data_IF_473734983653
#
_entry.id   IF_473734983653
#
_cell.length_a   1.000
_cell.length_b   1.000
_cell.length_c   1.000
_cell.angle_alpha   90.00
_cell.angle_beta   90.00
_cell.angle_gamma   90.00
#
_symmetry.space_group_name_H-M   'P 1'
#
loop_
_entity.id
_entity.type
_entity.pdbx_description
1 polymer ?
#
# COMPACT_ATOMS: atom_id res chain seq x y z
N UNK A 1 69.26 50.62 1.49
CA UNK A 1 68.97 51.24 1.93
C UNK A 1 67.72 52.07 2.22
N UNK A 2 66.76 52.09 3.32
CA UNK A 2 65.12 52.41 2.98
C UNK A 2 64.89 53.81 2.23
N UNK A 3 64.23 53.39 1.51
CA UNK A 3 63.95 54.77 0.39
C UNK A 3 62.73 55.96 0.97
N UNK A 4 63.83 57.03 1.92
CA UNK A 4 62.71 57.97 2.64
C UNK A 4 61.61 58.72 1.52
N UNK A 5 60.27 58.34 2.03
CA UNK A 5 59.34 59.04 1.32
C UNK A 5 59.07 60.44 1.94
N UNK A 6 59.11 61.48 1.09
CA UNK A 6 58.64 62.48 1.64
C UNK A 6 57.55 62.92 1.25
N UNK A 7 56.69 62.80 2.41
CA UNK A 7 55.20 62.83 2.70
C UNK A 7 54.64 64.14 3.40
N UNK A 8 53.91 64.90 2.15
CA UNK A 8 53.28 66.64 2.38
C UNK A 8 52.93 66.64 3.93
N UNK A 9 53.01 67.51 4.43
CA UNK A 9 52.49 67.98 5.97
C UNK A 9 51.13 67.20 5.99
N UNK A 10 49.76 67.84 5.00
CA UNK A 10 48.42 67.81 4.77
C UNK A 10 48.06 66.14 4.91
N UNK A 11 49.00 65.91 3.90
CA UNK A 11 48.97 64.11 3.71
C UNK A 11 48.90 63.45 5.19
N UNK A 12 50.65 64.16 5.79
CA UNK A 12 50.51 63.49 7.33
C UNK A 12 49.57 63.51 8.49
N UNK A 13 48.90 64.85 8.09
CA UNK A 13 47.44 65.12 8.95
C UNK A 13 46.44 64.41 8.68
N UNK A 14 46.20 63.91 7.29
CA UNK A 14 45.42 63.08 7.23
C UNK A 14 45.53 61.63 7.74
N UNK A 15 46.85 61.15 7.63
CA UNK A 15 46.87 59.62 7.57
C UNK A 15 47.08 59.83 9.17
N UNK A 16 47.68 60.34 10.06
CA UNK A 16 47.60 60.76 11.36
C UNK A 16 46.07 60.50 12.03
N UNK A 17 44.98 61.58 11.50
CA UNK A 17 43.67 61.36 12.04
C UNK A 17 42.95 60.22 11.70
N UNK A 18 43.53 59.56 10.72
CA UNK A 18 42.78 58.14 10.11
C UNK A 18 43.28 56.99 11.01
N UNK A 19 44.46 56.87 11.21
CA UNK A 19 45.24 55.69 12.24
C UNK A 19 44.58 56.72 13.66
N UNK A 20 44.53 57.28 14.47
CA UNK A 20 43.87 57.38 15.79
C UNK A 20 41.98 57.64 15.74
N UNK A 21 41.58 57.84 14.31
CA UNK A 21 39.71 57.42 14.32
C UNK A 21 40.20 55.70 14.04
N UNK A 22 41.15 54.62 13.79
CA UNK A 22 41.12 53.57 13.94
C UNK A 22 41.43 52.95 15.01
N UNK A 23 42.24 53.60 15.57
CA UNK A 23 42.71 53.42 17.38
C UNK A 23 41.79 53.97 18.16
N UNK A 24 40.37 54.12 17.86
CA UNK A 24 38.97 54.73 18.91
C UNK A 24 38.59 53.90 18.60
N UNK A 25 38.30 53.69 17.41
CA UNK A 25 36.92 52.83 16.91
C UNK A 25 37.74 50.97 17.22
N UNK A 26 38.96 50.76 17.60
CA UNK A 26 39.87 49.79 18.36
C UNK A 26 39.33 49.88 19.92
N UNK A 27 39.64 50.52 20.76
CA UNK A 27 39.27 51.17 21.99
C UNK A 27 37.93 51.22 22.71
N UNK A 28 37.15 51.70 21.74
CA UNK A 28 35.67 51.35 21.76
C UNK A 28 34.91 50.26 21.92
N UNK A 29 35.85 49.19 21.24
CA UNK A 29 35.34 47.43 21.75
C UNK A 29 33.95 47.89 21.04
N UNK A 30 33.29 48.31 20.22
CA UNK A 30 31.36 48.29 19.36
C UNK A 30 32.15 47.16 18.49
N UNK A 31 33.18 46.94 17.77
CA UNK A 31 32.82 46.20 16.54
C UNK A 31 32.82 44.65 16.17
N UNK A 32 32.56 43.86 17.33
CA UNK A 32 32.47 42.24 17.60
C UNK A 32 30.99 42.23 18.86
N UNK A 33 30.50 42.45 18.77
CA UNK A 33 28.81 42.66 19.59
C UNK A 33 28.20 42.22 18.85
N UNK A 34 28.07 42.90 17.54
CA UNK A 34 26.83 43.25 17.01
C UNK A 34 27.34 41.54 15.56
N UNK A 35 27.75 41.49 15.53
CA UNK A 35 28.02 40.14 14.56
C UNK A 35 28.13 38.89 15.40
N UNK A 36 27.98 38.82 16.95
CA UNK A 36 27.71 37.74 17.19
C UNK A 36 26.74 37.58 17.73
N UNK A 37 25.39 38.55 18.03
CA UNK A 37 24.21 37.97 18.31
C UNK A 37 23.52 37.45 17.26
N UNK A 38 23.92 38.03 15.75
CA UNK A 38 23.39 37.39 14.77
C UNK A 38 23.63 35.82 14.26
N UNK A 39 24.31 35.25 14.84
CA UNK A 39 24.26 33.51 14.94
C UNK A 39 23.49 33.11 16.21
N UNK A 40 22.42 33.63 16.74
CA UNK A 40 21.77 32.19 17.23
C UNK A 40 21.34 31.14 16.28
N UNK A 41 21.84 30.24 16.09
CA UNK A 41 21.56 29.07 15.47
C UNK A 41 19.77 29.04 15.24
N UNK A 42 19.09 29.38 14.39
CA UNK A 42 18.22 29.04 14.11
C UNK A 42 17.89 27.21 14.67
N UNK A 43 17.32 27.20 15.00
CA UNK A 43 16.88 25.46 15.32
C UNK A 43 15.91 25.20 13.90
N UNK A 44 16.93 25.50 13.22
CA UNK A 44 16.26 23.99 12.18
C UNK A 44 15.58 22.54 12.27
N UNK A 45 14.32 22.66 13.37
CA UNK A 45 14.11 21.65 13.71
C UNK A 45 13.99 22.00 14.89
N UNK A 46 12.44 22.56 15.21
CA UNK A 46 11.55 22.42 17.02
C UNK A 46 10.47 23.17 16.51
N UNK A 47 9.79 23.99 15.90
CA UNK A 47 8.79 24.45 15.91
C UNK A 47 7.50 23.48 14.86
N UNK A 48 7.04 22.56 15.92
CA UNK A 48 6.05 22.06 16.11
C UNK A 48 4.89 22.50 15.89
N UNK A 49 4.20 22.86 15.31
CA UNK A 49 2.91 23.78 15.16
C UNK A 49 2.12 23.29 17.02
N UNK A 50 2.05 24.79 17.17
CA UNK A 50 1.50 24.51 18.96
C UNK A 50 0.63 23.56 18.98
N UNK A 51 -0.45 23.30 18.09
CA UNK A 51 -1.59 22.66 18.27
C UNK A 51 -1.11 20.89 18.08
N UNK A 52 -0.37 20.46 17.42
CA UNK A 52 -0.12 18.82 17.07
C UNK A 52 -0.26 17.91 18.03
N UNK A 53 0.22 18.37 19.15
CA UNK A 53 0.18 17.48 20.29
C UNK A 53 -1.04 17.19 20.93
N UNK A 54 -2.10 18.39 20.79
CA UNK A 54 -3.25 18.27 21.41
C UNK A 54 -3.97 17.77 20.03
N UNK A 55 -3.53 17.95 19.01
CA UNK A 55 -4.50 17.09 17.92
C UNK A 55 -4.27 15.89 17.90
N UNK A 56 -2.58 15.33 17.56
CA UNK A 56 -2.49 13.81 17.55
C UNK A 56 -3.17 13.19 18.97
N UNK A 57 -3.29 13.51 19.90
CA UNK A 57 -4.21 13.39 21.35
C UNK A 57 -5.61 12.58 21.05
N UNK A 58 -6.09 13.93 20.11
CA UNK A 58 -7.32 13.75 19.87
C UNK A 58 -7.66 12.85 19.21
N UNK A 59 -7.15 12.86 17.90
CA UNK A 59 -6.93 11.82 17.04
C UNK A 59 -6.61 10.33 17.51
N UNK A 60 -5.81 10.26 18.45
CA UNK A 60 -5.40 8.90 19.31
C UNK A 60 -6.91 8.87 20.28
N UNK A 61 -6.92 9.11 20.82
CA UNK A 61 -8.93 9.18 21.50
C UNK A 61 -9.76 8.92 20.62
N UNK A 62 -9.89 9.55 19.55
CA UNK A 62 -10.75 9.31 18.68
C UNK A 62 -10.70 8.16 18.01
N UNK A 63 -9.74 7.31 17.91
CA UNK A 63 -9.71 6.59 17.38
C UNK A 63 -9.81 5.27 17.83
N UNK A 64 -9.36 5.01 19.20
CA UNK A 64 -9.34 4.08 20.14
C UNK A 64 -11.16 4.30 20.51
N UNK A 65 -12.15 5.43 20.45
CA UNK A 65 -12.88 5.36 20.86
C UNK A 65 -14.21 4.74 19.91
N UNK A 66 -13.90 5.06 18.94
CA UNK A 66 -15.35 5.22 17.75
C UNK A 66 -14.73 4.07 16.80
N UNK A 67 -13.77 3.28 16.83
CA UNK A 67 -13.58 1.97 15.90
C UNK A 67 -12.61 1.08 17.10
N UNK A 68 -12.35 0.97 17.64
CA UNK A 68 -11.97 -0.50 18.54
C UNK A 68 -12.99 -0.50 19.05
N UNK A 69 -13.91 0.19 19.95
CA UNK A 69 -15.01 -0.22 20.39
C UNK A 69 -15.82 -0.99 19.49
N UNK A 70 -16.24 -0.30 18.36
CA UNK A 70 -17.53 -0.69 17.45
C UNK A 70 -17.13 -1.73 16.44
N UNK A 71 -15.58 -2.11 16.17
CA UNK A 71 -15.22 -3.54 15.92
C UNK A 71 -15.04 -4.31 16.57
N UNK A 72 -14.54 -4.56 18.22
CA UNK A 72 -14.66 -5.55 19.16
C UNK A 72 -16.15 -6.36 19.53
N UNK A 73 -16.84 -5.04 20.00
CA UNK A 73 -18.45 -5.44 20.19
C UNK A 73 -18.92 -6.02 18.77
N UNK A 74 -18.84 -5.34 17.90
CA UNK A 74 -19.29 -5.66 16.42
C UNK A 74 -18.90 -7.63 16.00
N UNK A 75 -17.66 -7.04 16.56
CA UNK A 75 -17.01 -8.73 15.98
C UNK A 75 -17.22 -10.00 17.18
N UNK A 76 -17.75 -9.17 18.28
CA UNK A 76 -17.40 -10.11 19.50
C UNK A 76 -19.34 -11.11 19.47
N UNK A 77 -20.30 -9.87 18.88
CA UNK A 77 -21.25 -10.19 18.33
C UNK A 77 -21.21 -11.03 17.47
N UNK A 78 -20.93 -11.21 16.16
CA UNK A 78 -20.94 -11.90 14.80
C UNK A 78 -20.62 -13.24 15.40
N UNK A 79 -19.38 -13.04 16.53
CA UNK A 79 -19.07 -14.54 16.84
C UNK A 79 -19.84 -15.28 17.39
N UNK A 80 -20.53 -14.62 18.18
CA UNK A 80 -21.98 -14.90 19.50
C UNK A 80 -22.90 -15.48 18.56
N UNK A 81 -23.36 -14.79 17.11
CA UNK A 81 -24.64 -15.29 16.02
C UNK A 81 -23.90 -17.01 15.58
N UNK A 82 -22.67 -16.32 15.11
CA UNK A 82 -21.79 -17.79 14.40
C UNK A 82 -21.83 -18.79 15.41
N UNK A 83 -21.36 -18.82 16.58
CA UNK A 83 -21.50 -19.83 17.57
C UNK A 83 -23.07 -20.71 17.38
N UNK A 84 -24.24 -19.53 17.52
CA UNK A 84 -25.65 -20.31 17.66
C UNK A 84 -25.54 -21.00 16.34
N UNK A 85 -25.55 -20.26 15.13
CA UNK A 85 -25.45 -21.26 14.10
C UNK A 85 -24.88 -22.55 13.88
N UNK A 86 -23.50 -22.51 14.55
CA UNK A 86 -23.03 -23.62 14.04
C UNK A 86 -23.88 -24.37 15.31
N UNK A 87 -24.18 -24.65 16.52
CA UNK A 87 -24.59 -25.72 17.42
C UNK A 87 -25.98 -25.90 16.65
N UNK A 88 -27.02 -24.81 16.09
CA UNK A 88 -28.16 -25.22 15.35
C UNK A 88 -27.86 -26.55 14.02
N UNK A 89 -26.92 -26.17 13.54
CA UNK A 89 -26.12 -27.16 12.52
C UNK A 89 -25.71 -28.21 12.68
N UNK A 90 -24.82 -28.40 14.04
CA UNK A 90 -24.51 -29.46 14.27
C UNK A 90 -25.41 -30.39 15.30
N UNK A 91 -26.77 -29.69 15.85
CA UNK A 91 -28.08 -30.58 16.40
C UNK A 91 -28.88 -31.05 15.49
N UNK A 92 -28.39 -30.51 13.93
CA UNK A 92 -29.55 -30.89 12.74
C UNK A 92 -30.63 -29.96 12.50
N UNK A 93 -30.86 -28.72 13.57
CA UNK A 93 -32.47 -27.87 13.89
C UNK A 93 -32.73 -27.45 12.41
N UNK A 94 -31.74 -27.09 11.71
CA UNK A 94 -31.93 -26.09 10.51
C UNK A 94 -32.02 -27.01 9.30
N UNK A 95 -31.45 -28.49 9.16
CA UNK A 95 -32.02 -28.98 8.37
C UNK A 95 -33.04 -29.74 8.24
N UNK A 96 -34.06 -30.17 9.27
CA UNK A 96 -35.11 -30.06 9.61
C UNK A 96 -36.42 -29.19 9.51
N UNK A 97 -35.69 -28.10 9.56
CA UNK A 97 -36.57 -26.54 8.80
C UNK A 97 -37.29 -26.50 7.62
N UNK A 98 -38.28 -26.36 7.31
CA UNK A 98 -38.92 -26.12 6.52
C UNK A 98 -38.98 -24.80 5.46
N UNK A 99 -38.51 -23.98 6.17
CA UNK A 99 -38.40 -22.94 5.86
C UNK A 99 -36.61 -22.05 6.79
N UNK A 100 -36.20 -21.93 5.49
CA UNK A 100 -34.83 -21.63 5.73
C UNK A 100 -34.83 -19.73 5.11
N UNK A 101 -33.85 -18.86 6.39
CA UNK A 101 -33.40 -17.58 5.85
C UNK A 101 -32.51 -17.53 4.36
N UNK A 102 -32.33 -16.83 4.35
CA UNK A 102 -31.37 -16.64 2.86
C UNK A 102 -29.76 -16.63 3.28
N UNK A 103 -29.58 -16.56 4.39
CA UNK A 103 -28.14 -16.80 5.14
C UNK A 103 -27.95 -18.22 5.57
N UNK A 104 -29.08 -18.32 5.95
CA UNK A 104 -28.98 -20.25 6.65
C UNK A 104 -28.53 -21.09 5.37
N UNK A 105 -29.51 -20.62 4.27
CA UNK A 105 -29.37 -21.51 2.86
C UNK A 105 -28.08 -21.05 2.10
N UNK A 106 -27.63 -20.22 1.99
CA UNK A 106 -26.02 -19.63 1.47
C UNK A 106 -25.24 -20.43 2.06
N UNK A 107 -25.26 -20.36 3.61
CA UNK A 107 -24.04 -21.12 4.33
C UNK A 107 -24.44 -22.76 4.53
N UNK A 108 -25.81 -23.44 4.25
CA UNK A 108 -25.54 -24.77 3.99
C UNK A 108 -25.04 -24.85 2.44
N UNK A 109 -25.12 -24.24 1.19
CA UNK A 109 -24.82 -24.07 -0.40
C UNK A 109 -23.22 -23.98 -0.30
N UNK A 110 -22.48 -23.19 0.82
CA UNK A 110 -21.40 -22.62 0.54
C UNK A 110 -20.58 -23.49 1.49
N UNK A 111 -21.03 -24.65 2.44
CA UNK A 111 -20.51 -25.18 3.48
C UNK A 111 -19.58 -26.44 2.90
N UNK A 112 -18.59 -26.65 2.79
CA UNK A 112 -18.09 -28.43 2.31
C UNK A 112 -17.79 -28.97 3.37
N UNK A 113 -18.52 -28.77 4.09
CA UNK A 113 -19.13 -30.18 5.19
C UNK A 113 -20.59 -30.68 5.34
N UNK A 114 -20.45 -31.68 4.74
CA UNK A 114 -21.86 -32.38 4.99
C UNK A 114 -22.51 -32.65 6.46
N UNK A 115 -23.37 -31.66 6.87
CA UNK A 115 -23.77 -31.48 8.15
C UNK A 115 -25.07 -32.60 8.06
N UNK A 116 -25.86 -32.93 6.98
CA UNK A 116 -26.75 -33.30 7.36
C UNK A 116 -26.46 -34.92 7.30
N UNK A 117 -25.11 -35.82 7.22
CA UNK A 117 -24.55 -37.08 7.14
C UNK A 117 -23.73 -36.99 8.47
N UNK A 118 -23.31 -35.90 9.09
CA UNK A 118 -22.81 -35.88 10.93
C UNK A 118 -23.81 -35.73 11.61
N UNK A 119 -24.90 -34.54 11.33
CA UNK A 119 -25.75 -34.40 12.11
C UNK A 119 -26.85 -35.87 12.44
N UNK A 120 -27.14 -36.70 11.46
CA UNK A 120 -27.52 -38.13 11.55
C UNK A 120 -26.56 -39.25 12.41
N UNK A 121 -25.55 -38.63 12.40
CA UNK A 121 -24.11 -39.62 13.06
C UNK A 121 -24.19 -39.43 14.39
N UNK A 122 -24.57 -38.12 14.86
CA UNK A 122 -24.52 -37.50 15.95
C UNK A 122 -25.35 -37.92 16.85
N UNK A 123 -26.66 -37.62 16.11
CA UNK A 123 -28.14 -38.32 16.74
C UNK A 123 -28.00 -40.08 17.17
N UNK A 124 -27.55 -40.60 16.20
CA UNK A 124 -27.43 -42.17 16.11
C UNK A 124 -26.39 -42.43 16.86
N UNK A 125 -25.20 -41.86 17.20
CA UNK A 125 -24.11 -42.14 18.27
C UNK A 125 -24.65 -41.37 19.47
N UNK A 126 -25.52 -40.65 19.81
CA UNK A 126 -26.28 -39.96 21.06
C UNK A 126 -27.50 -41.32 21.74
N UNK A 127 -27.71 -41.50 20.52
CA UNK A 127 -29.10 -43.04 20.68
C UNK A 127 -28.45 -43.83 21.13
N UNK A 128 -27.85 -44.91 20.17
CA UNK A 128 -26.46 -45.16 20.83
C UNK A 128 -25.88 -45.79 22.22
N UNK A 129 -25.94 -44.96 23.37
CA UNK A 129 -25.68 -44.46 24.63
C UNK A 129 -27.63 -44.75 25.30
N UNK A 130 -28.00 -44.79 24.14
CA UNK A 130 -29.81 -44.56 25.25
C UNK A 130 -30.54 -45.50 24.44
N UNK A 131 -30.31 -46.74 24.33
CA UNK A 131 -31.50 -47.73 23.74
C UNK A 131 -31.01 -49.31 23.78
N UNK A 132 -30.87 -50.11 24.93
CA UNK A 132 -31.87 -50.85 25.15
C UNK A 132 -33.99 -50.11 24.77
N UNK A 133 -33.97 -51.18 23.98
CA UNK A 133 -35.80 -50.73 23.43
C UNK A 133 -35.70 -49.93 22.71
N UNK A 134 -36.27 -50.22 21.29
CA UNK A 134 -37.18 -51.14 20.67
C UNK A 134 -36.87 -50.93 19.13
N UNK A 135 -37.10 -51.98 18.39
CA UNK A 135 -37.23 -52.45 17.05
C UNK A 135 -38.15 -51.99 16.76
N UNK A 136 -37.81 -50.72 15.74
CA UNK A 136 -38.67 -50.94 14.49
C UNK A 136 -38.45 -51.20 12.92
N UNK A 137 -39.41 -52.04 12.07
CA UNK A 137 -39.51 -52.73 11.23
C UNK A 137 -39.33 -51.23 9.96
N UNK A 138 -38.21 -51.10 9.10
CA UNK A 138 -39.01 -50.83 8.36
C UNK A 138 -38.76 -51.36 6.48
N UNK A 139 -40.11 -51.21 6.26
CA UNK A 139 -40.28 -51.81 5.04
C UNK A 139 -39.69 -50.98 3.57
N UNK A 140 -38.43 -51.88 3.16
CA UNK A 140 -38.33 -51.51 1.50
C UNK A 140 -38.88 -52.28 0.33
N UNK A 141 -39.43 -50.69 0.05
CA UNK A 141 -39.92 -51.23 -2.00
C UNK A 141 -39.46 -52.06 -2.45
N UNK A 142 -40.02 -53.16 -3.25
CA UNK A 142 -39.71 -53.88 -4.04
C UNK A 142 -39.74 -53.25 -5.35
N UNK A 143 -38.63 -53.18 -6.18
CA UNK A 143 -38.14 -52.27 -7.17
C UNK A 143 -38.32 -53.40 -8.12
N UNK A 144 -39.32 -53.30 -9.22
CA UNK A 144 -39.56 -54.77 -10.38
C UNK A 144 -38.53 -54.70 -10.92
N UNK A 145 -37.40 -55.97 -11.07
CA UNK A 145 -36.95 -56.22 -12.06
C UNK A 145 -36.96 -56.21 -13.43
N UNK A 146 -36.48 -55.20 -13.98
CA UNK A 146 -36.42 -54.89 -15.78
C UNK A 146 -35.53 -55.96 -16.12
N UNK A 147 -36.24 -56.52 -16.79
CA UNK A 147 -35.50 -57.79 -17.43
C UNK A 147 -34.22 -57.37 -18.51
N UNK A 148 -32.99 -57.49 -18.15
CA UNK A 148 -31.57 -57.47 -18.80
C UNK A 148 -31.40 -57.80 -19.68
N UNK A 149 -31.51 -57.34 -21.20
CA UNK A 149 -31.69 -58.42 -22.76
C UNK A 149 -30.46 -58.77 -22.44
N UNK A 150 -29.83 -59.90 -23.33
CA UNK A 150 -28.83 -60.27 -24.22
C UNK A 150 -28.93 -59.42 -25.40
N UNK A 151 -27.81 -58.78 -25.56
CA UNK A 151 -27.13 -58.01 -26.70
C UNK A 151 -25.78 -58.63 -26.89
N UNK A 152 -25.83 -58.62 -28.37
CA UNK A 152 -24.67 -59.09 -29.31
C UNK A 152 -23.96 -57.51 -29.80
N UNK A 153 -22.28 -57.25 -28.70
CA UNK A 153 -21.15 -56.00 -28.94
C UNK A 153 -20.58 -56.87 -29.56
N UNK A 154 -19.87 -55.63 -30.06
CA UNK A 154 -18.21 -55.71 -30.75
C UNK A 154 -17.14 -55.42 -29.65
N UNK A 155 -16.81 -56.71 -29.40
CA UNK A 155 -15.58 -56.29 -28.33
C UNK A 155 -14.21 -55.33 -29.34
N UNK A 156 -13.24 -54.48 -28.04
CA UNK A 156 -12.28 -53.77 -28.38
C UNK A 156 -11.43 -54.65 -29.79
N UNK A 157 -11.37 -55.77 -29.75
CA UNK A 157 -10.51 -57.19 -31.07
C UNK A 157 -11.57 -57.27 -32.06
N UNK A 158 -12.39 -56.82 -32.18
CA UNK A 158 -13.59 -56.54 -33.49
C UNK A 158 -14.33 -58.24 -33.56
N UNK A 159 -14.40 -58.83 -32.47
CA UNK A 159 -15.66 -59.85 -32.23
C UNK A 159 -17.17 -59.57 -31.71
N UNK A 160 -17.34 -60.41 -32.06
CA UNK A 160 -18.86 -60.90 -31.82
C UNK A 160 -19.02 -61.32 -30.52
N UNK A 161 -19.46 -60.82 -29.67
CA UNK A 161 -19.34 -61.36 -28.26
C UNK A 161 -20.98 -61.04 -27.83
N UNK A 162 -21.97 -61.85 -27.10
CA UNK A 162 -23.17 -61.96 -26.68
C UNK A 162 -22.88 -61.94 -25.09
N UNK A 163 -23.35 -60.75 -24.52
CA UNK A 163 -23.25 -60.00 -23.17
C UNK A 163 -24.19 -59.31 -22.38
N UNK A 164 -25.01 -59.27 -21.68
CA UNK A 164 -26.04 -58.70 -20.89
C UNK A 164 -25.81 -56.95 -21.33
N UNK A 165 -27.12 -56.07 -21.54
CA UNK A 165 -26.69 -54.90 -22.15
C UNK A 165 -26.29 -53.94 -21.04
N UNK A 166 -26.33 -54.64 -19.67
CA UNK A 166 -25.87 -53.56 -18.33
C UNK A 166 -24.38 -54.37 -18.07
N UNK A 167 -23.78 -54.80 -18.76
CA UNK A 167 -22.67 -55.42 -18.95
C UNK A 167 -21.77 -54.96 -20.30
N UNK A 168 -22.30 -54.43 -21.03
CA UNK A 168 -21.58 -53.70 -22.51
C UNK A 168 -20.60 -52.66 -21.86
N UNK A 169 -19.46 -52.92 -22.04
CA UNK A 169 -18.40 -51.44 -21.95
C UNK A 169 -19.04 -50.01 -22.51
N UNK A 170 -19.36 -49.40 -21.99
CA UNK A 170 -19.88 -47.50 -22.50
C UNK A 170 -18.66 -47.25 -23.17
N UNK A 171 -18.37 -47.31 -24.45
CA UNK A 171 -16.95 -46.34 -25.23
C UNK A 171 -17.40 -45.47 -24.70
N UNK A 172 -17.03 -44.49 -23.76
CA UNK A 172 -17.17 -43.49 -23.37
C UNK A 172 -16.86 -42.98 -25.48
N UNK A 173 -17.33 -42.12 -26.79
CA UNK A 173 -16.90 -41.30 -27.07
C UNK A 173 -16.43 -40.25 -26.32
N UNK A 174 -15.03 -40.00 -26.36
CA UNK A 174 -14.01 -39.19 -26.46
C UNK A 174 -14.04 -37.73 -27.77
N UNK A 175 -15.08 -37.39 -27.47
CA UNK A 175 -14.55 -36.05 -27.86
C UNK A 175 -13.68 -35.94 -28.49
N UNK A 176 -13.12 -35.54 -29.21
CA UNK A 176 -11.93 -34.80 -30.16
C UNK A 176 -11.97 -33.48 -29.31
N UNK A 177 -11.41 -33.53 -28.15
CA UNK A 177 -10.81 -32.24 -27.77
C UNK A 177 -9.50 -32.03 -28.02
N UNK A 178 -9.17 -31.28 -29.03
CA UNK A 178 -8.38 -30.56 -29.72
C UNK A 178 -6.92 -30.33 -28.45
N UNK A 179 -6.22 -31.20 -29.19
CA UNK A 179 -5.26 -31.36 -27.79
C UNK A 179 -4.40 -29.56 -27.58
N UNK A 180 -5.31 -28.70 -27.00
CA UNK A 180 -4.58 -27.70 -26.87
C UNK A 180 -3.68 -27.87 -25.31
N UNK A 181 -2.42 -28.31 -25.69
CA UNK A 181 -1.70 -28.33 -24.64
C UNK A 181 -1.94 -26.97 -23.23
N UNK A 182 -1.81 -27.49 -22.26
CA UNK A 182 -2.76 -26.75 -20.89
C UNK A 182 -2.31 -25.60 -20.64
N UNK A 183 -0.68 -24.96 -21.00
CA UNK A 183 -0.34 -23.81 -21.46
C UNK A 183 -0.61 -22.67 -23.00
N UNK A 184 -1.46 -23.46 -23.44
CA UNK A 184 -1.86 -22.84 -24.49
C UNK A 184 -3.91 -22.35 -23.87
N UNK A 185 -4.36 -23.37 -23.51
CA UNK A 185 -5.66 -23.04 -22.82
C UNK A 185 -5.47 -21.51 -21.91
N UNK A 186 -4.47 -21.85 -21.10
CA UNK A 186 -4.30 -20.33 -20.01
C UNK A 186 -4.11 -19.39 -20.66
N UNK A 187 -3.65 -19.19 -21.55
CA UNK A 187 -3.13 -18.21 -22.63
C UNK A 187 -4.45 -17.64 -23.37
N UNK A 188 -5.47 -18.93 -24.19
CA UNK A 188 -7.09 -18.38 -24.56
C UNK A 188 -7.81 -17.69 -23.58
N UNK A 189 -7.50 -18.27 -21.95
CA UNK A 189 -8.62 -17.38 -21.08
C UNK A 189 -7.99 -16.36 -20.36
N UNK A 190 -6.44 -16.17 -20.33
CA UNK A 190 -6.41 -14.91 -20.28
C UNK A 190 -6.84 -14.10 -21.20
N UNK A 191 -6.67 -14.28 -22.35
CA UNK A 191 -7.06 -13.57 -23.65
C UNK A 191 -8.76 -12.93 -23.68
N UNK A 192 -9.80 -13.92 -23.38
CA UNK A 192 -10.82 -13.63 -23.26
C UNK A 192 -11.02 -12.89 -22.16
N UNK A 193 -10.26 -12.79 -21.34
CA UNK A 193 -10.70 -11.67 -20.10
C UNK A 193 -10.31 -10.73 -20.18
N UNK A 194 -9.07 -10.50 -20.87
CA UNK A 194 -8.83 -9.50 -21.47
C UNK A 194 -9.48 -8.23 -22.19
N UNK A 195 -10.60 -9.13 -23.72
CA UNK A 195 -11.41 -8.89 -24.02
C UNK A 195 -12.79 -8.13 -23.62
N UNK A 196 -12.89 -9.23 -22.32
CA UNK A 196 -14.27 -9.03 -21.93
C UNK A 196 -13.98 -7.76 -21.22
N UNK A 197 -12.33 -7.77 -20.14
CA UNK A 197 -12.44 -6.71 -19.68
C UNK A 197 -12.64 -5.25 -20.08
N UNK A 198 -11.95 -5.54 -21.76
CA UNK A 198 -11.91 -4.47 -22.45
C UNK A 198 -13.23 -3.60 -23.07
N UNK A 199 -14.05 -4.41 -23.15
CA UNK A 199 -15.45 -4.20 -23.61
C UNK A 199 -16.42 -4.01 -22.68
N UNK A 200 -16.58 -4.19 -21.00
CA UNK A 200 -17.16 -3.87 -19.99
C UNK A 200 -16.31 -2.78 -19.39
N UNK A 201 -15.02 -2.09 -20.17
CA UNK A 201 -15.20 -0.44 -19.59
C UNK A 201 -15.51 0.35 -20.32
N UNK A 202 -16.53 0.02 -20.58
CA UNK A 202 -17.86 0.97 -21.43
C UNK A 202 -18.55 2.10 -20.51
N UNK A 203 -18.73 1.07 -19.46
CA UNK A 203 -18.86 2.22 -18.32
C UNK A 203 -17.60 2.77 -17.32
N UNK A 204 -18.12 4.26 -17.71
CA UNK A 204 -17.36 4.95 -16.52
C UNK A 204 -17.37 5.56 -15.37
N UNK A 205 -17.15 4.01 -14.79
CA UNK A 205 -17.24 4.19 -13.34
C UNK A 205 -16.26 4.86 -12.27
N UNK A 206 -16.30 5.73 -12.35
CA UNK A 206 -15.07 6.15 -11.68
C UNK A 206 -15.14 6.04 -9.95
N UNK A 207 -14.08 5.94 -9.45
CA UNK A 207 -13.98 5.82 -7.73
C UNK A 207 -14.44 7.02 -7.23
N UNK A 208 -15.48 6.53 -6.44
CA UNK A 208 -16.29 6.90 -5.33
C UNK A 208 -15.63 7.10 -3.95
N UNK A 209 -15.60 8.22 -3.55
CA UNK A 209 -14.45 8.19 -2.58
C UNK A 209 -15.56 8.06 -1.38
N UNK A 210 -16.62 7.80 -1.51
CA UNK A 210 -17.84 7.69 -0.23
C UNK A 210 -17.65 6.56 -0.02
N UNK A 211 -17.63 5.61 -0.96
CA UNK A 211 -17.51 4.10 -0.67
C UNK A 211 -15.81 3.53 -0.26
N UNK A 212 -14.80 4.36 0.15
CA UNK A 212 -13.70 4.03 0.72
C UNK A 212 -13.62 4.38 2.37
N UNK A 213 -13.47 3.10 2.95
CA UNK A 213 -13.67 3.14 4.23
C UNK A 213 -12.08 3.57 4.84
N UNK A 214 -10.84 3.21 4.19
CA UNK A 214 -9.75 3.62 4.66
C UNK A 214 -9.38 5.21 4.46
N UNK A 215 -8.59 5.52 5.59
CA UNK A 215 -8.11 6.89 5.72
C UNK A 215 -7.41 7.52 4.81
N UNK A 216 -7.48 8.78 4.00
CA UNK A 216 -7.04 9.22 2.63
C UNK A 216 -6.04 10.46 3.73
N UNK A 217 -4.73 9.83 2.83
CA UNK A 217 -3.49 10.76 3.60
C UNK A 217 -3.82 12.41 3.26
N UNK A 218 -2.97 12.79 3.59
CA UNK A 218 -2.41 14.24 3.47
C UNK A 218 -1.97 14.52 1.73
N UNK A 219 -3.16 15.20 0.97
CA UNK A 219 -2.77 15.50 -0.51
C UNK A 219 -3.76 14.54 -1.05
N UNK A 220 -4.80 14.03 -0.03
CA UNK A 220 -6.09 13.56 -1.11
C UNK A 220 -6.81 14.70 -1.82
N UNK A 221 -7.23 14.47 -3.05
CA UNK A 221 -8.42 15.56 -3.76
C UNK A 221 -8.87 15.12 -4.37
N UNK A 222 -10.33 15.30 -3.52
CA UNK A 222 -11.58 14.68 -4.47
C UNK A 222 -12.20 15.33 -5.55
N UNK A 223 -12.21 14.77 -6.46
CA UNK A 223 -12.84 15.34 -7.81
C UNK A 223 -14.67 15.09 -7.52
N UNK A 224 -14.98 16.05 -8.41
CA UNK A 224 -16.38 16.08 -8.77
C UNK A 224 -16.65 14.60 -9.47
N UNK A 225 -18.11 13.84 -8.93
CA UNK A 225 -18.94 13.35 -9.95
C UNK A 225 -19.57 13.36 -10.84
N UNK A 226 -19.56 14.81 -11.82
CA UNK A 226 -19.82 15.57 -12.68
C UNK A 226 -18.60 15.30 -13.88
N UNK A 227 -18.73 14.64 -15.19
CA UNK A 227 -17.37 14.54 -15.81
C UNK A 227 -17.40 15.67 -16.29
N UNK A 228 -17.91 16.77 -16.66
CA UNK A 228 -17.47 17.83 -17.15
C UNK A 228 -17.19 18.45 -15.98
N UNK A 229 -16.92 19.17 -14.88
CA UNK A 229 -16.09 19.24 -13.74
C UNK A 229 -15.03 18.69 -13.10
N UNK A 230 -15.14 17.74 -13.45
CA UNK A 230 -13.79 16.41 -13.03
C UNK A 230 -12.79 17.11 -13.98
N UNK A 231 -13.14 16.54 -15.33
CA UNK A 231 -12.43 17.18 -16.50
C UNK A 231 -11.82 18.52 -16.26
N UNK A 232 -11.82 19.55 -16.03
CA UNK A 232 -11.46 20.89 -15.72
C UNK A 232 -10.67 20.87 -14.55
N UNK A 233 -11.24 20.25 -13.47
CA UNK A 233 -9.99 19.69 -12.05
C UNK A 233 -9.21 19.12 -12.61
N UNK A 234 -9.10 18.09 -13.54
CA UNK A 234 -8.13 17.02 -14.05
C UNK A 234 -7.10 18.45 -14.69
N UNK A 235 -7.72 19.09 -15.51
CA UNK A 235 -6.76 20.26 -16.64
C UNK A 235 -5.92 21.11 -15.52
N UNK A 236 -6.86 21.70 -14.56
CA UNK A 236 -6.26 22.70 -13.76
C UNK A 236 -5.43 21.81 -12.79
N UNK A 237 -5.20 20.50 -12.24
CA UNK A 237 -4.10 19.74 -11.62
C UNK A 237 -2.81 19.85 -12.66
N UNK A 238 -3.11 19.10 -13.52
CA UNK A 238 -2.19 19.14 -15.35
C UNK A 238 -1.27 20.41 -15.32
N UNK A 239 -2.03 21.43 -14.86
CA UNK A 239 -1.74 22.78 -15.14
C UNK A 239 -0.16 22.86 -13.91
N UNK A 240 -0.74 23.14 -12.94
CA UNK A 240 -0.55 23.15 -11.47
C UNK A 240 0.93 22.27 -11.81
N UNK A 241 0.98 21.24 -12.34
CA UNK A 241 1.81 20.00 -12.46
C UNK A 241 3.34 20.36 -13.77
N UNK A 242 2.64 20.76 -14.48
CA UNK A 242 3.57 21.52 -15.19
C UNK A 242 4.13 22.85 -15.03
N UNK A 243 3.46 23.54 -14.33
CA UNK A 243 4.32 24.78 -13.66
C UNK A 243 5.58 24.45 -12.27
N UNK A 244 4.63 23.28 -11.44
CA UNK A 244 5.98 22.98 -10.58
C UNK A 244 7.39 22.37 -11.08
N UNK A 245 7.12 21.56 -11.92
CA UNK A 245 8.28 20.39 -12.81
C UNK A 245 9.00 21.80 -13.20
N UNK A 246 8.33 22.93 -14.25
CA UNK A 246 9.50 23.74 -14.64
C UNK A 246 10.32 24.45 -13.52
N UNK A 247 9.37 24.74 -12.50
CA UNK A 247 9.68 26.02 -10.99
C UNK A 247 11.06 25.23 -10.70
N UNK A 248 10.93 23.68 -10.59
CA UNK A 248 11.63 22.28 -10.08
C UNK A 248 13.12 22.37 -11.46
N UNK A 249 12.91 22.64 -12.09
CA UNK A 249 13.61 22.32 -13.70
C UNK A 249 14.76 23.52 -13.69
N UNK A 250 14.10 25.22 -13.30
CA UNK A 250 15.03 26.06 -13.00
C UNK A 250 15.91 26.27 -11.94
N UNK A 251 15.38 25.44 -11.11
CA UNK A 251 16.43 25.80 -9.71
C UNK A 251 17.14 24.36 -9.33
N UNK A 252 17.14 23.00 -10.71
CA UNK A 252 17.88 22.33 -10.41
C UNK A 252 19.42 23.01 -11.58
N UNK A 253 18.08 23.98 -12.35
CA UNK A 253 20.15 23.92 -13.72
C UNK A 253 20.63 25.73 -12.63
N UNK A 254 19.77 26.47 -12.20
CA UNK A 254 20.68 27.56 -11.11
C UNK A 254 21.72 26.54 -10.41
N UNK A 255 21.04 25.69 -9.25
CA UNK A 255 21.74 25.28 -8.56
C UNK A 255 23.52 24.34 -9.20
N UNK A 256 23.16 23.52 -10.26
CA UNK A 256 24.08 23.25 -11.15
C UNK A 256 25.04 24.47 -11.94
N UNK A 257 24.47 25.85 -12.23
CA UNK A 257 25.18 26.91 -12.39
C UNK A 257 26.16 27.23 -11.31
N UNK A 258 25.15 27.52 -10.30
CA UNK A 258 26.31 27.95 -8.71
C UNK A 258 27.27 26.86 -8.54
N UNK A 259 27.14 25.67 -8.63
CA UNK A 259 28.01 24.35 -8.22
C UNK A 259 29.29 24.64 -9.23
N UNK A 260 29.09 24.75 -10.53
CA UNK A 260 30.36 24.74 -11.68
C UNK A 260 30.87 25.84 -11.65
N UNK A 261 29.98 27.40 -11.12
CA UNK A 261 30.65 28.55 -10.66
C UNK A 261 32.14 28.01 -9.02
N UNK A 262 31.10 27.87 -8.22
CA UNK A 262 32.41 27.07 -7.49
C UNK A 262 33.44 26.48 -7.36
N UNK A 263 32.94 25.07 -8.48
CA UNK A 263 34.72 24.96 -8.87
C UNK A 263 34.97 25.55 -9.94
N UNK A 264 34.45 26.69 -10.50
CA UNK A 264 35.81 27.14 -11.30
C UNK A 264 36.55 28.28 -10.23
N UNK A 265 35.81 28.63 -9.29
CA UNK A 265 36.27 29.48 -8.23
C UNK A 265 37.12 28.96 -7.18
N UNK A 266 37.22 27.32 -7.34
CA UNK A 266 37.94 25.98 -6.14
C UNK A 266 39.42 26.23 -7.40
N UNK A 267 39.00 26.10 -8.52
CA UNK A 267 40.24 25.90 -9.30
C UNK A 267 41.35 26.95 -9.08
N UNK A 268 40.58 28.08 -9.59
CA UNK A 268 41.54 29.26 -9.76
C UNK A 268 42.27 29.62 -8.31
N UNK A 269 42.19 29.04 -7.42
CA UNK A 269 42.37 29.18 -5.84
C UNK A 269 43.55 28.25 -5.75
N UNK A 270 43.01 26.90 -6.06
CA UNK A 270 44.03 26.27 -6.23
C UNK A 270 45.02 26.46 -7.00
N UNK A 271 45.00 26.67 -8.53
CA UNK A 271 46.38 27.20 -8.93
C UNK A 271 46.88 28.44 -8.18
N UNK A 272 46.69 29.10 -7.38
CA UNK A 272 47.15 30.25 -7.01
C UNK A 272 47.42 30.14 -5.76
N UNK A 273 47.64 29.10 -5.16
CA UNK A 273 47.72 28.23 -3.83
C UNK A 273 49.11 27.30 -4.38
N UNK A 274 49.07 27.15 -5.31
CA UNK A 274 50.01 25.77 -5.36
C UNK A 274 49.68 24.52 -5.12
N UNK A 275 48.64 24.47 -4.64
CA UNK A 275 48.03 23.06 -3.86
C UNK A 275 46.65 22.83 -4.85
N UNK A 276 46.92 21.24 -5.25
CA UNK A 276 45.83 20.02 -5.69
C UNK A 276 44.09 20.61 -5.20
N UNK A 277 43.80 20.44 -6.27
CA UNK A 277 42.05 20.69 -5.95
C UNK A 277 41.37 19.42 -4.84
N UNK A 278 41.97 18.20 -4.50
CA UNK A 278 42.29 17.17 -3.93
C UNK A 278 42.10 17.92 -2.16
N UNK A 279 43.56 18.48 -2.42
CA UNK A 279 43.99 18.69 -1.27
C UNK A 279 43.61 19.91 -0.45
N UNK A 280 42.94 20.65 -0.80
CA UNK A 280 42.08 21.92 -0.70
C UNK A 280 40.67 21.38 -0.04
N UNK A 281 40.22 20.42 -0.80
CA UNK A 281 38.52 19.46 -0.46
C UNK A 281 39.16 18.48 0.98
N UNK A 282 40.19 18.27 1.33
CA UNK A 282 40.78 17.21 2.68
C UNK A 282 40.78 18.46 3.65
N UNK A 283 41.37 19.27 3.07
CA UNK A 283 41.82 20.66 4.51
C UNK A 283 40.70 21.50 4.92
N UNK A 284 39.63 21.61 3.92
CA UNK A 284 38.23 22.22 3.90
C UNK A 284 37.46 20.96 4.97
N UNK A 285 37.20 19.65 5.05
CA UNK A 285 36.64 18.94 5.20
C UNK A 285 37.25 18.39 6.86
N UNK A 286 38.71 18.42 6.68
CA UNK A 286 39.14 18.48 8.26
C UNK A 286 38.81 19.76 9.18
N UNK A 287 38.72 21.03 8.55
CA UNK A 287 38.10 22.12 9.29
C UNK A 287 36.96 21.56 9.44
N UNK A 288 36.02 21.52 8.31
CA UNK A 288 34.49 21.42 9.21
C UNK A 288 34.24 20.02 10.07
N UNK A 289 35.09 19.14 10.37
CA UNK A 289 35.11 18.30 11.25
C UNK A 289 35.69 19.05 12.99
N UNK A 290 36.66 19.49 12.68
CA UNK A 290 37.33 20.19 13.94
C UNK A 290 36.37 21.33 14.19
N UNK A 291 35.71 21.81 13.78
CA UNK A 291 34.29 23.02 13.88
C UNK A 291 33.32 22.43 14.77
N UNK A 292 32.82 21.08 13.62
CA UNK A 292 31.67 20.54 14.33
C UNK A 292 32.21 19.57 15.77
N UNK A 293 33.42 19.64 16.56
CA UNK A 293 33.85 18.61 17.04
C UNK A 293 33.78 19.96 18.05
N UNK A 294 33.82 20.91 17.88
CA UNK A 294 34.05 22.24 19.12
C UNK A 294 32.74 22.92 19.27
N UNK A 295 31.55 22.93 18.50
CA UNK A 295 30.48 22.62 18.75
C UNK A 295 28.89 21.49 19.76
N UNK A 296 30.20 20.56 19.43
CA UNK A 296 29.39 19.13 20.31
C UNK A 296 30.42 18.95 21.52
N UNK A 297 30.62 20.39 22.18
CA UNK A 297 31.72 19.91 23.66
C UNK A 297 31.29 21.45 24.13
#
# INVERSE_FOLDING_TARGET
MPKKLTVGVTASLELKAELEKARERSKTGVLQKDRLKAIKREKLGGDSNKNVFERNKRDLEQQESSKEKKTWEYSKMRLADKAVLYEELQSGRIIFKEELNEDEKKLLENSNVDFETKSVANILSKGKNRETAEKGELEMGSVLMEEDPWVEYLDEFGRTRTVRKSQVPKVEEFYENELVSESMEVEMERQRWEKEAMLSKSVEDHYNDRNEIRSKGVGFYRLSQDEGTREKQLRELEELRKETLEKRRKKTGLLEKRRMLLDQQRRRLGSHLGETAEHLDAKISELFKSVSQLENN
#
